data_IF_843087726557
#
_entry.id   IF_843087726557
#
_cell.length_a   1.000
_cell.length_b   1.000
_cell.length_c   1.000
_cell.angle_alpha   90.00
_cell.angle_beta   90.00
_cell.angle_gamma   90.00
#
_symmetry.space_group_name_H-M   'P 1'
#
loop_
_entity.id
_entity.type
_entity.pdbx_description
1 polymer ?
#
# COMPACT_ATOMS: atom_id res chain seq x y z
N UNK A 1 -38.62 34.99 21.85
CA UNK A 1 -37.26 34.14 21.31
C UNK A 1 -37.59 33.83 19.94
N UNK A 2 -35.66 33.97 19.89
CA UNK A 2 -35.94 33.84 18.34
C UNK A 2 -35.70 32.15 17.96
N UNK A 3 -36.26 32.37 16.51
CA UNK A 3 -35.73 30.55 16.33
C UNK A 3 -35.12 30.45 15.76
N UNK A 4 -34.00 29.00 16.81
CA UNK A 4 -32.96 28.42 16.21
C UNK A 4 -33.08 28.21 14.42
N UNK A 5 -31.52 29.11 14.10
CA UNK A 5 -31.41 28.63 12.70
C UNK A 5 -30.79 27.87 12.16
N UNK A 6 -31.67 26.30 11.75
CA UNK A 6 -31.10 25.14 11.69
C UNK A 6 -30.69 24.67 10.23
N UNK A 7 -29.18 24.55 9.76
CA UNK A 7 -28.88 23.98 8.66
C UNK A 7 -27.39 24.84 8.45
N UNK A 8 -26.46 23.64 9.12
CA UNK A 8 -24.94 23.30 8.92
C UNK A 8 -24.95 22.40 8.40
N UNK A 9 -24.67 21.44 7.27
CA UNK A 9 -24.08 20.63 7.14
C UNK A 9 -23.55 19.34 7.95
N UNK A 10 -24.15 18.21 7.89
CA UNK A 10 -23.83 17.27 9.11
C UNK A 10 -22.38 17.17 8.16
N UNK A 11 -21.47 17.35 8.65
CA UNK A 11 -20.14 16.85 8.65
C UNK A 11 -19.99 15.44 9.06
N UNK A 12 -19.92 14.88 8.39
CA UNK A 12 -19.70 13.26 8.40
C UNK A 12 -18.58 13.07 8.69
N UNK A 13 -17.64 13.00 9.84
CA UNK A 13 -17.05 12.71 10.67
C UNK A 13 -16.58 11.37 9.98
N UNK A 14 -15.08 10.87 9.13
CA UNK A 14 -15.30 9.72 9.22
C UNK A 14 -15.13 8.86 10.43
N UNK A 15 -15.93 7.81 11.18
CA UNK A 15 -15.87 7.84 12.81
C UNK A 15 -14.73 6.58 12.77
N UNK A 16 -13.18 7.13 12.39
CA UNK A 16 -12.57 5.86 12.80
C UNK A 16 -12.78 4.86 14.15
N UNK A 17 -12.92 4.08 14.13
CA UNK A 17 -13.05 3.27 15.59
C UNK A 17 -11.52 3.30 16.45
N UNK A 18 -11.48 4.19 17.46
CA UNK A 18 -10.05 4.22 18.34
C UNK A 18 -9.92 2.54 18.56
N UNK A 19 -10.73 1.71 18.57
CA UNK A 19 -10.46 0.00 18.43
C UNK A 19 -8.81 -0.06 17.60
N UNK A 20 -9.08 0.44 16.37
CA UNK A 20 -7.69 -0.05 15.55
C UNK A 20 -6.50 1.05 15.53
N UNK A 21 -6.61 1.54 16.18
CA UNK A 21 -5.14 2.77 17.27
C UNK A 21 -4.74 1.50 18.15
N UNK A 22 -4.69 0.87 18.66
CA UNK A 22 -3.83 0.04 19.71
C UNK A 22 -3.47 -1.01 19.28
N UNK A 23 -3.33 -1.27 17.99
CA UNK A 23 -2.93 -2.71 16.74
C UNK A 23 -1.28 -2.23 16.24
N UNK A 24 -1.79 -0.44 16.50
CA UNK A 24 0.30 -0.65 16.13
C UNK A 24 1.24 -0.29 17.56
N UNK A 25 0.64 -0.48 18.31
CA UNK A 25 1.40 -0.32 19.97
C UNK A 25 2.26 -1.38 20.34
N UNK A 26 2.16 -2.05 19.65
CA UNK A 26 2.87 -2.98 20.70
C UNK A 26 3.89 -4.35 19.63
N UNK A 27 4.62 -3.64 19.56
CA UNK A 27 6.43 -4.01 18.97
C UNK A 27 7.44 -4.15 20.51
N UNK A 28 7.14 -5.19 21.42
CA UNK A 28 7.59 -4.93 22.77
C UNK A 28 9.00 -6.64 22.03
N UNK A 29 9.90 -6.24 22.21
CA UNK A 29 11.04 -7.13 22.02
C UNK A 29 11.18 -8.28 23.07
N UNK A 30 10.83 -9.34 22.65
CA UNK A 30 11.33 -10.50 22.86
C UNK A 30 12.85 -11.28 22.90
N UNK A 31 13.99 -11.36 23.00
CA UNK A 31 15.30 -12.23 23.36
C UNK A 31 15.26 -13.37 23.92
N UNK A 32 15.56 -14.23 23.08
CA UNK A 32 16.59 -15.47 23.58
C UNK A 32 16.00 -16.98 23.87
N UNK A 33 16.36 -17.84 23.54
CA UNK A 33 16.56 -19.17 24.24
C UNK A 33 16.37 -20.63 23.66
N UNK A 34 16.90 -21.26 22.77
CA UNK A 34 17.55 -22.35 22.60
C UNK A 34 16.47 -23.77 22.01
N UNK A 35 16.59 -24.06 21.07
CA UNK A 35 16.90 -25.51 20.41
C UNK A 35 16.33 -26.95 20.70
N UNK A 36 15.75 -27.79 19.43
CA UNK A 36 14.91 -28.73 19.77
C UNK A 36 15.07 -29.26 18.07
N UNK A 37 16.00 -30.10 17.86
CA UNK A 37 16.38 -30.71 16.40
C UNK A 37 15.22 -32.12 16.00
N UNK A 38 14.90 -31.76 14.79
CA UNK A 38 14.00 -33.05 14.07
C UNK A 38 14.09 -32.96 12.29
N UNK A 39 13.98 -34.17 12.09
CA UNK A 39 14.50 -34.01 10.39
C UNK A 39 13.55 -33.85 9.54
N UNK A 40 14.26 -32.72 8.60
CA UNK A 40 13.63 -33.03 7.45
C UNK A 40 13.45 -33.74 6.14
N UNK A 41 12.14 -33.81 5.91
CA UNK A 41 12.22 -33.95 4.64
C UNK A 41 10.90 -33.27 3.47
N UNK A 42 10.95 -33.21 2.80
CA UNK A 42 9.60 -32.80 1.54
C UNK A 42 9.24 -31.49 1.22
N UNK A 43 9.71 -30.59 0.32
CA UNK A 43 9.79 -29.24 0.30
C UNK A 43 8.04 -28.71 -0.19
N UNK A 44 7.76 -28.15 0.84
CA UNK A 44 6.16 -27.00 0.52
C UNK A 44 7.39 -25.42 0.70
N UNK A 45 7.17 -24.42 -0.34
CA UNK A 45 7.79 -23.28 0.08
C UNK A 45 7.32 -22.70 1.29
N UNK A 46 7.97 -22.88 2.84
CA UNK A 46 7.27 -22.38 3.52
C UNK A 46 7.90 -21.09 3.99
N UNK A 47 7.04 -19.96 3.70
CA UNK A 47 6.36 -18.97 3.80
C UNK A 47 7.89 -17.96 3.22
N UNK A 48 7.43 -17.40 2.50
CA UNK A 48 7.66 -15.44 2.49
C UNK A 48 7.46 -15.02 3.99
N UNK A 49 8.15 -15.25 4.88
CA UNK A 49 8.03 -14.81 6.39
C UNK A 49 9.09 -14.08 7.11
N UNK A 50 10.25 -13.51 6.01
CA UNK A 50 11.54 -12.91 6.53
C UNK A 50 11.04 -11.63 5.87
N UNK A 51 11.53 -10.42 6.86
CA UNK A 51 11.98 -9.10 5.68
C UNK A 51 11.31 -8.71 4.22
N UNK A 52 11.35 -8.53 3.58
CA UNK A 52 11.62 -7.86 2.28
C UNK A 52 12.82 -7.14 1.97
N UNK A 53 13.32 -8.12 1.20
CA UNK A 53 14.89 -8.32 0.51
C UNK A 53 14.87 -7.26 -0.25
N UNK A 54 14.18 -7.51 -1.45
CA UNK A 54 14.04 -7.16 -2.86
C UNK A 54 12.98 -6.52 -3.58
N UNK A 55 12.41 -5.13 -4.29
CA UNK A 55 11.97 -4.98 -5.17
C UNK A 55 10.54 -6.01 -5.57
N UNK A 56 11.20 -7.10 -6.26
CA UNK A 56 10.28 -8.11 -6.50
C UNK A 56 9.89 -8.81 -5.49
N UNK A 57 10.46 -8.71 -4.43
CA UNK A 57 9.57 -9.93 -3.20
C UNK A 57 8.79 -8.47 -2.92
N UNK A 58 8.71 -7.11 -2.66
CA UNK A 58 7.67 -6.13 -2.35
C UNK A 58 6.55 -5.91 -3.11
N UNK A 59 6.61 -6.09 -4.59
CA UNK A 59 5.35 -6.41 -5.59
C UNK A 59 4.78 -7.46 -5.47
N UNK A 60 5.38 -8.92 -5.10
CA UNK A 60 5.24 -9.83 -4.68
C UNK A 60 3.58 -9.56 -3.35
N UNK A 61 4.09 -9.25 -2.55
CA UNK A 61 3.90 -8.81 -1.21
C UNK A 61 2.23 -7.78 -1.40
N UNK A 62 2.61 -7.07 -2.08
CA UNK A 62 1.33 -6.07 -2.84
C UNK A 62 0.13 -7.31 -3.56
N UNK A 63 0.59 -8.11 -4.27
CA UNK A 63 -0.45 -8.97 -4.15
C UNK A 63 -1.24 -10.16 -3.93
N UNK A 64 0.05 -10.36 -2.68
CA UNK A 64 -0.54 -11.25 -1.45
C UNK A 64 -1.88 -10.78 -0.97
N UNK A 65 -1.54 -9.01 -0.56
CA UNK A 65 -2.28 -8.23 0.77
C UNK A 65 -3.68 -8.17 -0.67
N UNK A 66 -3.66 -7.70 -1.35
CA UNK A 66 -4.95 -7.74 -2.55
C UNK A 66 -5.64 -8.84 -2.53
N UNK A 67 -4.87 -9.99 -2.91
CA UNK A 67 -5.43 -11.10 -2.91
C UNK A 67 -6.44 -11.34 -1.54
N UNK A 68 -5.80 -11.27 -0.34
CA UNK A 68 -6.16 -11.12 1.04
C UNK A 68 -7.35 -10.17 0.82
N UNK A 69 -7.31 -9.02 0.59
CA UNK A 69 -8.50 -8.31 0.76
C UNK A 69 -9.62 -8.65 0.09
N UNK A 70 -9.51 -9.21 -1.51
CA UNK A 70 -10.52 -9.05 -2.43
C UNK A 70 -11.27 -10.54 -1.82
N UNK A 71 -10.90 -11.22 -1.02
CA UNK A 71 -11.18 -12.74 -0.46
C UNK A 71 -11.98 -12.51 0.76
N UNK A 72 -11.71 -11.57 1.97
CA UNK A 72 -12.36 -11.24 3.05
C UNK A 72 -13.35 -9.77 2.79
N UNK A 73 -12.85 -8.81 1.92
CA UNK A 73 -13.34 -7.21 1.72
C UNK A 73 -14.01 -7.21 0.49
N UNK A 74 -14.41 -7.69 -0.47
CA UNK A 74 -14.29 -7.44 -1.65
C UNK A 74 -14.91 -6.16 -2.36
N UNK A 75 -14.75 -5.32 -1.62
CA UNK A 75 -15.78 -3.78 -2.29
C UNK A 75 -14.90 -3.25 -1.15
N UNK A 76 -13.69 -3.64 -0.94
CA UNK A 76 -12.38 -2.54 0.06
C UNK A 76 -11.66 -1.58 -0.76
N UNK A 77 -11.49 -0.24 -0.69
CA UNK A 77 -10.63 0.43 -1.35
C UNK A 77 -9.01 -0.21 -1.36
N UNK A 78 -8.72 -0.67 -0.05
CA UNK A 78 -7.27 -1.66 0.08
C UNK A 78 -7.18 -2.37 -0.64
N UNK A 79 -7.85 -3.33 -1.45
CA UNK A 79 -7.43 -4.35 -1.80
C UNK A 79 -7.01 -3.55 -3.63
N UNK A 80 -8.11 -2.62 -4.06
CA UNK A 80 -7.51 -2.16 -5.51
C UNK A 80 -6.59 -0.99 -5.52
N UNK A 81 -6.15 -0.43 -4.21
CA UNK A 81 -4.79 0.34 -4.01
C UNK A 81 -3.59 -0.40 -3.48
N UNK A 82 -3.55 -1.79 -3.28
CA UNK A 82 -2.62 -2.85 -3.18
C UNK A 82 -2.07 -3.49 -4.07
N UNK A 83 -2.85 -3.99 -5.32
CA UNK A 83 -3.37 -4.25 -6.83
C UNK A 83 -2.69 -2.84 -7.59
N UNK A 84 -3.06 -1.48 -7.88
CA UNK A 84 -2.76 -0.84 -8.39
C UNK A 84 -1.10 -0.11 -8.16
N UNK A 85 -0.37 -0.50 -6.54
CA UNK A 85 0.66 -0.23 -6.32
C UNK A 85 1.39 -1.14 -7.02
N UNK A 86 1.31 -2.09 -6.60
CA UNK A 86 1.47 -3.67 -7.71
C UNK A 86 1.91 -3.19 -9.06
N UNK A 87 1.02 -2.66 -9.37
CA UNK A 87 1.15 -2.50 -11.09
C UNK A 87 1.96 -1.56 -11.40
N UNK A 88 1.91 -0.57 -10.53
CA UNK A 88 3.26 1.04 -10.58
C UNK A 88 4.29 0.81 -9.92
N UNK A 89 4.67 0.30 -9.08
CA UNK A 89 5.95 -0.92 -8.77
C UNK A 89 5.75 -1.45 -10.22
N UNK A 90 6.98 -2.49 -10.88
CA UNK A 90 6.86 -2.71 -12.41
C UNK A 90 7.49 -1.91 -13.18
N UNK A 91 6.31 -0.80 -13.23
CA UNK A 91 6.52 0.35 -14.51
C UNK A 91 8.04 1.52 -13.53
N UNK A 92 8.40 2.05 -14.56
CA UNK A 92 9.64 2.93 -15.18
C UNK A 92 8.79 3.96 -14.21
N UNK A 93 9.22 5.20 -13.64
CA UNK A 93 8.27 6.56 -13.19
C UNK A 93 7.85 7.44 -13.98
N UNK A 94 8.42 7.58 -15.38
CA UNK A 94 7.88 8.60 -16.37
C UNK A 94 6.83 7.80 -16.81
N UNK A 95 6.96 6.59 -17.35
CA UNK A 95 5.66 5.65 -18.04
C UNK A 95 4.85 5.47 -17.14
N UNK A 96 4.60 5.68 -15.88
CA UNK A 96 3.76 5.71 -14.65
C UNK A 96 3.14 7.46 -14.65
N UNK A 97 4.00 8.18 -14.84
CA UNK A 97 4.12 9.71 -14.94
C UNK A 97 2.75 9.85 -15.98
N UNK A 98 3.12 9.47 -17.16
CA UNK A 98 2.23 9.61 -18.46
C UNK A 98 0.75 9.17 -18.21
N UNK A 99 1.10 7.81 -17.00
CA UNK A 99 -0.04 7.44 -17.37
C UNK A 99 -1.28 7.67 -16.32
N UNK A 100 -0.58 8.36 -14.81
CA UNK A 100 -1.63 9.17 -14.35
C UNK A 100 -1.77 10.57 -14.56
N UNK A 101 -1.01 11.28 -15.13
CA UNK A 101 -1.29 12.88 -15.22
C UNK A 101 -2.31 13.04 -16.53
N UNK A 102 -3.26 13.49 -16.08
CA UNK A 102 -3.88 13.80 -18.06
C UNK A 102 -3.69 15.23 -18.24
N UNK A 103 -3.34 15.71 -17.59
CA UNK A 103 -3.32 17.37 -18.02
C UNK A 103 -1.75 17.40 -18.32
N UNK A 104 -1.33 17.78 -19.90
CA UNK A 104 0.08 17.72 -20.36
C UNK A 104 1.08 19.26 -19.47
N UNK A 105 0.53 20.19 -19.56
CA UNK A 105 0.99 21.11 -18.52
C UNK A 105 1.92 20.91 -17.35
N UNK A 106 1.00 20.08 -16.81
CA UNK A 106 1.63 19.38 -15.16
C UNK A 106 2.23 18.73 -15.73
N UNK A 107 2.07 17.57 -16.35
CA UNK A 107 3.09 16.94 -16.83
C UNK A 107 4.32 17.47 -17.07
N UNK A 108 4.22 18.31 -18.35
CA UNK A 108 5.79 19.12 -18.49
C UNK A 108 6.58 19.67 -17.53
N UNK A 109 5.75 20.26 -16.72
CA UNK A 109 6.26 21.02 -14.92
C UNK A 109 7.19 20.05 -14.73
N UNK A 110 6.89 18.72 -14.67
CA UNK A 110 7.11 17.60 -13.53
C UNK A 110 8.44 16.83 -14.23
N UNK A 111 8.30 16.68 -15.56
CA UNK A 111 9.14 16.23 -16.19
C UNK A 111 10.91 17.32 -16.03
N UNK A 112 10.40 18.61 -16.46
CA UNK A 112 11.70 19.52 -16.04
C UNK A 112 12.10 19.54 -14.77
N UNK A 113 11.40 19.30 -13.62
CA UNK A 113 11.34 19.00 -12.34
C UNK A 113 12.20 17.67 -12.05
N UNK A 114 11.79 16.94 -12.33
CA UNK A 114 12.04 15.02 -12.79
C UNK A 114 13.80 15.35 -13.96
N UNK A 115 13.90 16.59 -14.15
CA UNK A 115 15.07 16.50 -15.38
C UNK A 115 14.79 14.98 -16.35
N UNK A 116 14.06 14.61 -16.32
CA UNK A 116 13.02 13.76 -17.72
C UNK A 116 13.04 14.87 -18.31
N UNK A 117 14.15 15.40 -19.10
CA UNK A 117 14.36 15.98 -20.32
C UNK A 117 14.09 14.74 -21.29
N UNK A 118 12.80 14.71 -22.06
CA UNK A 118 13.30 13.73 -23.58
C UNK A 118 14.35 14.13 -23.90
N UNK A 119 15.34 12.82 -24.39
CA UNK A 119 16.82 13.30 -24.60
C UNK A 119 16.17 13.15 -26.36
N UNK A 120 15.75 14.28 -27.01
CA UNK A 120 15.57 14.47 -28.14
C UNK A 120 16.85 14.20 -28.80
N UNK A 121 17.48 13.79 -29.89
CA UNK A 121 18.71 13.53 -30.48
C UNK A 121 18.72 14.60 -31.68
#
# INVERSE_FOLDING_TARGET
MPPPTGGAYERIEPQFDQSEADIMGQLSVVSGGSAGNGMSNGGTSSGMAGPIATRAQAITRLREVAAFFRRTEPHSPAAYMAEKAAIWADMPLHEWLNAVVKDGASLEQLNDLLGVKRIDE
#
